data_IF_487406884601
#
_entry.id   IF_487406884601
#
_cell.length_a   1.000
_cell.length_b   1.000
_cell.length_c   1.000
_cell.angle_alpha   90.00
_cell.angle_beta   90.00
_cell.angle_gamma   90.00
#
_symmetry.space_group_name_H-M   'P 1'
#
loop_
_entity.id
_entity.type
_entity.pdbx_description
1 polymer ?
#
# COMPACT_ATOMS: atom_id res chain seq x y z
N UNK A 1 20.64 -3.39 3.24
CA UNK A 1 19.40 -2.70 3.09
C UNK A 1 19.66 -1.20 3.40
N UNK A 2 19.25 -0.03 2.82
CA UNK A 2 19.72 0.99 2.91
C UNK A 2 18.44 1.44 3.42
N UNK A 3 18.45 2.37 4.94
CA UNK A 3 17.69 2.79 5.32
C UNK A 3 17.80 4.84 5.64
N UNK A 4 16.19 5.07 5.04
CA UNK A 4 16.40 6.49 5.11
C UNK A 4 15.35 6.92 6.13
N UNK A 5 15.73 8.51 7.13
CA UNK A 5 14.60 8.90 8.36
C UNK A 5 13.95 9.35 7.10
N UNK A 6 12.98 9.69 8.07
CA UNK A 6 11.05 10.47 7.27
C UNK A 6 10.59 10.85 8.66
N UNK A 7 9.63 11.51 7.87
CA UNK A 7 8.13 11.85 9.23
C UNK A 7 7.24 11.61 8.52
N UNK A 8 5.96 11.77 9.44
CA UNK A 8 4.90 11.18 8.92
C UNK A 8 4.11 12.23 7.97
N UNK A 9 3.62 11.70 6.96
CA UNK A 9 2.96 12.49 5.70
C UNK A 9 1.81 12.38 6.25
N UNK A 10 0.86 13.15 5.16
CA UNK A 10 -0.92 13.56 5.27
C UNK A 10 -1.52 13.46 4.18
N UNK A 11 -2.69 13.20 4.44
CA UNK A 11 -3.30 13.29 2.58
C UNK A 11 -3.56 15.01 2.54
N UNK A 12 -3.92 15.37 1.49
CA UNK A 12 -3.94 16.67 0.95
C UNK A 12 -5.40 17.05 1.10
N UNK A 13 -6.51 16.21 1.49
CA UNK A 13 -7.84 16.01 1.39
C UNK A 13 -8.45 16.05 2.73
N UNK A 14 -8.00 15.56 3.68
CA UNK A 14 -7.81 15.52 4.71
C UNK A 14 -6.44 15.56 5.88
N UNK A 15 -5.88 16.65 6.21
CA UNK A 15 -4.48 16.56 6.91
C UNK A 15 -4.86 15.70 8.23
N UNK A 16 -6.12 15.17 8.84
CA UNK A 16 -6.07 14.62 9.73
C UNK A 16 -6.19 12.94 9.75
N UNK A 17 -5.68 12.86 8.28
CA UNK A 17 -5.30 11.52 7.50
C UNK A 17 -3.80 11.00 6.80
N UNK A 18 -2.98 10.19 7.96
CA UNK A 18 -2.04 9.74 7.52
C UNK A 18 -1.92 8.28 6.46
N UNK A 19 -3.21 7.36 6.27
CA UNK A 19 -3.23 6.21 5.97
C UNK A 19 -4.22 6.60 4.83
N UNK A 20 -3.87 5.78 3.36
CA UNK A 20 -4.78 5.57 2.22
C UNK A 20 -5.60 4.84 2.10
N UNK A 21 -4.73 3.19 2.60
CA UNK A 21 -5.59 2.20 2.79
C UNK A 21 -4.88 1.25 4.09
N UNK A 22 -5.42 0.39 4.10
CA UNK A 22 -4.35 -0.87 5.25
C UNK A 22 -2.93 -1.14 5.24
N UNK A 23 -2.09 -0.77 3.85
CA UNK A 23 -0.90 -1.44 3.44
C UNK A 23 -0.24 0.37 2.86
N UNK A 24 -0.71 1.51 3.12
CA UNK A 24 -0.37 2.20 2.47
C UNK A 24 -0.59 4.08 3.47
N UNK A 25 0.26 4.68 3.32
CA UNK A 25 0.38 5.69 4.52
C UNK A 25 1.25 6.62 3.43
N UNK A 26 1.60 8.09 3.73
CA UNK A 26 2.11 9.23 3.68
C UNK A 26 3.27 9.66 4.12
N UNK A 27 4.14 9.45 3.89
CA UNK A 27 5.73 10.65 4.56
C UNK A 27 6.59 11.29 3.90
N UNK A 28 7.13 12.58 4.31
CA UNK A 28 7.14 12.95 4.66
C UNK A 28 8.78 13.33 4.67
N UNK A 29 10.11 14.70 4.24
CA UNK A 29 10.83 14.99 5.22
C UNK A 29 11.59 16.11 4.32
N UNK A 30 13.05 15.26 3.71
CA UNK A 30 13.92 16.31 2.83
C UNK A 30 13.46 16.19 1.47
N UNK A 31 12.05 15.55 0.83
CA UNK A 31 11.49 15.31 -0.13
C UNK A 31 9.80 15.52 0.05
N UNK A 32 8.97 16.17 -0.46
CA UNK A 32 7.37 16.53 -0.47
C UNK A 32 6.85 15.23 -0.23
N UNK A 33 5.39 15.49 0.41
CA UNK A 33 4.60 14.47 0.80
C UNK A 33 4.44 13.73 0.33
N UNK A 34 4.64 12.24 0.36
CA UNK A 34 5.04 10.80 -0.56
C UNK A 34 4.08 9.89 -0.38
N UNK A 35 2.79 9.49 -0.71
CA UNK A 35 2.22 7.55 -0.80
C UNK A 35 2.79 6.92 -1.42
N UNK A 36 3.23 6.41 -0.05
CA UNK A 36 4.21 4.91 0.02
C UNK A 36 3.14 3.84 0.52
N UNK A 37 3.63 2.61 -0.28
CA UNK A 37 3.32 1.21 -0.09
C UNK A 37 3.98 0.30 0.19
N UNK A 38 3.40 -0.51 1.86
CA UNK A 38 4.61 -1.36 2.30
C UNK A 38 4.37 -2.74 1.24
N UNK A 39 5.97 -3.05 1.38
CA UNK A 39 6.29 -4.27 0.30
C UNK A 39 6.07 -5.50 1.18
N UNK A 40 6.02 -6.55 0.59
CA UNK A 40 5.94 -7.89 1.31
C UNK A 40 4.07 -8.34 1.84
N UNK A 41 3.32 -7.05 1.85
CA UNK A 41 1.78 -7.08 2.64
C UNK A 41 0.92 -6.50 1.22
N UNK A 42 -0.40 -7.07 1.53
CA UNK A 42 -1.85 -6.79 0.75
C UNK A 42 -2.35 -6.75 1.79
N UNK A 43 -3.64 -5.25 2.01
CA UNK A 43 -4.38 -5.18 3.01
C UNK A 43 -5.83 -5.00 2.30
N UNK A 44 -6.88 -5.22 2.96
CA UNK A 44 -8.25 -4.97 2.00
C UNK A 44 -8.16 -3.48 1.53
N UNK A 45 -8.63 -3.29 0.34
CA UNK A 45 -8.72 -2.24 -0.26
C UNK A 45 -10.07 -1.36 0.11
N UNK A 46 -9.57 -0.17 0.60
CA UNK A 46 -10.93 0.64 1.49
C UNK A 46 -12.06 1.03 0.61
N UNK A 47 -11.68 1.21 -0.90
CA UNK A 47 -12.87 1.65 -1.71
C UNK A 47 -13.46 -0.30 -1.99
N UNK A 48 -13.27 -1.08 -1.69
CA UNK A 48 -13.90 -2.04 -2.40
C UNK A 48 -14.09 -2.56 -3.79
N UNK A 49 -12.80 -1.97 -4.78
CA UNK A 49 -13.04 -1.82 -5.94
C UNK A 49 -12.70 -3.11 -6.72
N UNK A 50 -11.80 -3.48 -6.05
CA UNK A 50 -11.59 -4.83 -6.77
C UNK A 50 -12.45 -6.35 -7.01
N UNK A 51 -13.54 -6.17 -5.63
CA UNK A 51 -14.64 -7.09 -5.77
C UNK A 51 -15.46 -6.58 -7.12
N UNK A 52 -16.14 -5.43 -6.67
CA UNK A 52 -16.82 -4.76 -7.65
C UNK A 52 -16.46 -4.79 -9.09
N UNK A 53 -14.81 -4.17 -9.78
CA UNK A 53 -14.52 -4.71 -11.12
C UNK A 53 -14.63 -5.78 -11.30
N UNK A 54 -14.33 -6.70 -10.57
CA UNK A 54 -14.36 -8.27 -10.63
C UNK A 54 -15.41 -8.63 -10.95
N UNK A 55 -16.58 -8.56 -10.14
CA UNK A 55 -17.99 -8.77 -10.67
C UNK A 55 -18.44 -7.81 -11.96
N UNK A 56 -18.02 -6.48 -12.18
CA UNK A 56 -18.55 -5.81 -13.12
C UNK A 56 -17.98 -6.32 -14.78
N UNK A 57 -16.78 -6.74 -15.04
CA UNK A 57 -16.32 -6.85 -15.92
C UNK A 57 -16.61 -8.37 -16.94
N UNK A 58 -17.80 -9.11 -15.55
CA UNK A 58 -18.24 -10.64 -16.35
C UNK A 58 -17.25 -11.39 -16.35
N UNK A 59 -16.44 -11.42 -15.14
CA UNK A 59 -15.38 -12.56 -14.86
C UNK A 59 -15.96 -13.67 -14.31
N UNK A 60 -16.88 -13.73 -13.75
CA UNK A 60 -17.62 -14.60 -13.23
C UNK A 60 -18.31 -15.63 -14.90
N UNK A 61 -18.39 -14.99 -15.66
CA UNK A 61 -19.26 -15.69 -17.06
C UNK A 61 -17.74 -16.35 -17.53
N UNK A 62 -16.85 -16.28 -17.62
CA UNK A 62 -15.55 -16.75 -18.58
C UNK A 62 -14.71 -17.84 -17.48
N UNK A 63 -15.15 -17.92 -16.37
CA UNK A 63 -14.97 -19.39 -15.53
C UNK A 63 -15.98 -20.58 -16.03
N UNK A 64 -15.15 -21.45 -15.93
CA UNK A 64 -15.73 -22.96 -15.90
C UNK A 64 -16.96 -23.37 -14.98
N UNK A 65 -17.56 -24.36 -15.38
CA UNK A 65 -18.98 -23.82 -14.66
C UNK A 65 -18.62 -24.49 -12.61
N UNK A 66 -18.03 -25.24 -12.84
CA UNK A 66 -17.54 -25.38 -11.21
C UNK A 66 -17.05 -24.22 -10.50
N UNK A 67 -16.05 -23.23 -11.09
CA UNK A 67 -15.42 -22.30 -10.21
C UNK A 67 -16.37 -21.44 -10.32
N UNK A 68 -17.49 -21.30 -11.27
CA UNK A 68 -18.08 -20.24 -11.49
C UNK A 68 -19.14 -20.54 -10.38
N UNK A 69 -20.08 -21.86 -10.24
CA UNK A 69 -20.87 -22.42 -8.93
C UNK A 69 -20.16 -21.61 -8.10
N UNK A 70 -18.98 -21.79 -7.59
CA UNK A 70 -18.10 -22.00 -6.13
C UNK A 70 -18.42 -20.51 -5.66
N UNK A 71 -17.46 -19.83 -6.73
CA UNK A 71 -17.73 -17.97 -6.42
C UNK A 71 -18.58 -17.10 -6.78
N UNK A 72 -19.27 -17.95 -7.40
CA UNK A 72 -20.30 -16.94 -7.65
C UNK A 72 -21.75 -16.63 -5.61
N UNK A 73 -21.79 -17.25 -5.01
CA UNK A 73 -22.47 -16.80 -3.78
C UNK A 73 -21.14 -16.09 -3.28
N UNK A 74 -20.21 -15.92 -3.47
CA UNK A 74 -19.14 -15.16 -2.60
C UNK A 74 -19.19 -13.92 -3.02
N UNK A 75 -19.25 -13.73 -4.35
CA UNK A 75 -19.04 -12.33 -5.05
C UNK A 75 -20.71 -11.52 -5.22
N UNK A 76 -20.96 -10.74 -3.94
CA UNK A 76 -22.76 -9.97 -3.50
C UNK A 76 -22.08 -8.58 -3.28
N UNK A 77 -22.84 -8.03 -3.43
CA UNK A 77 -23.31 -6.62 -2.86
C UNK A 77 -22.51 -6.70 -1.33
N UNK A 78 -23.26 -7.45 -0.23
CA UNK A 78 -22.19 -7.98 0.94
C UNK A 78 -20.97 -8.38 1.07
N UNK A 79 -20.48 -8.97 0.02
CA UNK A 79 -19.26 -9.27 0.53
C UNK A 79 -18.44 -7.70 -0.36
N UNK A 80 -18.86 -7.66 -0.94
CA UNK A 80 -18.00 -6.06 -1.63
C UNK A 80 -17.79 -5.17 -0.33
N UNK A 81 -19.26 -5.23 0.70
CA UNK A 81 -19.29 -4.23 1.69
C UNK A 81 -18.62 -4.95 2.76
N UNK A 82 -18.16 -5.98 3.40
CA UNK A 82 -17.37 -6.97 4.19
C UNK A 82 -16.16 -6.50 3.92
N UNK A 83 -15.55 -6.18 2.35
CA UNK A 83 -14.38 -5.92 1.90
C UNK A 83 -13.91 -5.00 2.33
N UNK A 84 -14.70 -3.99 2.00
CA UNK A 84 -14.82 -2.48 2.13
C UNK A 84 -14.62 -2.36 4.13
N UNK A 85 -15.36 -2.26 4.88
CA UNK A 85 -15.46 -2.83 5.99
C UNK A 85 -13.64 -3.10 6.25
N UNK A 86 -13.35 -4.17 6.00
CA UNK A 86 -12.30 -4.50 6.40
C UNK A 86 -10.88 -3.43 6.43
N UNK A 87 -11.38 -3.34 4.88
CA UNK A 87 -10.33 -2.30 4.49
C UNK A 87 -10.35 -0.65 5.38
N UNK A 88 -11.59 -0.41 5.63
CA UNK A 88 -11.46 0.55 7.02
C UNK A 88 -10.54 0.17 8.07
N UNK A 89 -11.30 -0.75 8.92
CA UNK A 89 -10.61 -1.10 9.94
C UNK A 89 -9.07 -1.59 9.45
N UNK A 90 -8.21 -2.08 8.82
CA UNK A 90 -7.01 -2.23 8.44
C UNK A 90 -6.18 -0.88 8.55
N UNK A 91 -6.98 0.32 7.69
CA UNK A 91 -6.28 1.76 7.71
C UNK A 91 -6.65 2.26 9.08
N UNK A 92 -7.36 1.89 9.77
CA UNK A 92 -7.62 2.94 11.06
C UNK A 92 -6.81 2.14 11.99
N UNK A 93 -6.39 0.77 12.05
CA UNK A 93 -5.77 0.18 12.64
C UNK A 93 -4.07 0.80 12.26
N UNK A 94 -3.38 0.71 11.16
CA UNK A 94 -2.96 1.12 10.61
C UNK A 94 -2.13 2.89 11.24
N UNK A 95 -3.21 4.16 11.08
CA UNK A 95 -3.36 4.94 11.56
C UNK A 95 -3.33 5.13 13.26
N UNK A 96 -3.77 4.53 13.62
CA UNK A 96 -3.29 4.26 15.34
C UNK A 96 -2.15 3.60 15.90
N UNK A 97 -1.23 3.29 15.30
CA UNK A 97 0.39 2.94 15.49
C UNK A 97 0.94 3.26 14.55
N UNK A 98 0.89 4.23 13.60
CA UNK A 98 1.81 4.92 13.04
C UNK A 98 2.58 6.05 13.97
N UNK A 99 3.93 6.33 13.95
CA UNK A 99 4.70 7.14 14.79
C UNK A 99 4.81 8.31 14.01
N UNK A 100 5.47 9.63 14.98
CA UNK A 100 5.86 10.83 13.86
C UNK A 100 7.13 10.58 12.84
N UNK A 101 7.93 9.59 13.99
CA UNK A 101 9.52 9.94 12.94
C UNK A 101 9.72 8.24 13.05
N UNK A 102 9.92 8.03 11.41
CA UNK A 102 10.09 6.96 10.59
C UNK A 102 11.54 6.79 9.77
N UNK A 103 11.48 5.48 9.51
CA UNK A 103 12.33 4.84 8.81
C UNK A 103 11.78 3.94 7.94
N UNK A 104 12.09 4.20 6.13
CA UNK A 104 11.73 3.84 5.24
C UNK A 104 12.94 2.75 4.26
N UNK A 105 12.82 1.43 4.48
CA UNK A 105 14.09 0.52 3.91
C UNK A 105 13.38 0.22 2.80
N UNK A 106 14.31 0.10 1.34
CA UNK A 106 13.68 -0.03 0.39
C UNK A 106 14.21 -1.62 -0.08
N UNK A 107 13.77 -2.70 -0.89
CA UNK A 107 14.68 -3.77 -1.61
C UNK A 107 15.23 -3.77 -3.03
N UNK A 108 15.62 -4.45 -3.47
CA UNK A 108 15.98 -4.06 -5.01
C UNK A 108 14.90 -3.56 -6.00
N UNK A 109 13.66 -3.95 -5.72
CA UNK A 109 12.25 -3.19 -6.06
C UNK A 109 12.20 -2.05 -5.83
N UNK A 110 11.84 -1.01 -5.99
CA UNK A 110 11.79 0.55 -5.70
C UNK A 110 10.19 1.30 -5.63
N UNK A 111 9.70 1.00 -6.55
CA UNK A 111 8.31 1.16 -7.46
C UNK A 111 7.78 0.73 -8.29
N UNK A 112 6.50 0.47 -7.38
CA UNK A 112 5.00 -0.06 -8.45
C UNK A 112 4.59 0.29 -9.88
N UNK A 113 3.74 -0.50 -10.17
CA UNK A 113 3.40 0.40 -11.77
C UNK A 113 2.26 1.72 -11.27
N UNK A 114 2.07 1.82 -10.11
CA UNK A 114 0.93 3.28 -10.21
C UNK A 114 2.37 4.37 -9.86
N UNK A 115 3.88 4.03 -9.83
CA UNK A 115 4.68 5.36 -9.42
C UNK A 115 4.84 5.14 -7.85
N UNK A 116 4.00 4.28 -6.80
CA UNK A 116 4.27 4.42 -5.56
C UNK A 116 5.31 3.66 -5.12
N UNK A 117 6.20 4.16 -4.15
CA UNK A 117 7.44 3.58 -3.52
C UNK A 117 7.35 2.73 -2.57
N UNK A 118 7.56 1.62 -3.14
CA UNK A 118 7.75 0.01 -2.11
C UNK A 118 8.44 0.28 -0.89
N UNK A 119 8.07 -0.08 -0.19
CA UNK A 119 8.98 0.31 2.04
C UNK A 119 8.69 -0.83 2.37
N UNK A 120 9.92 -1.44 3.22
CA UNK A 120 9.57 -1.73 4.58
C UNK A 120 9.53 -0.38 5.40
N UNK A 121 8.32 0.10 6.10
CA UNK A 121 8.28 1.51 7.27
C UNK A 121 8.11 0.82 8.46
N UNK A 122 9.22 1.39 9.44
CA UNK A 122 9.49 0.91 10.68
C UNK A 122 9.75 2.67 11.56
N UNK A 123 8.99 2.36 13.08
CA UNK A 123 9.94 3.26 13.69
C UNK A 123 11.24 2.70 13.81
N UNK A 124 12.59 3.64 14.29
CA UNK A 124 13.76 3.25 14.30
C UNK A 124 14.21 2.54 14.95
N UNK A 125 13.53 1.38 16.05
CA UNK A 125 13.57 0.57 16.69
C UNK A 125 12.72 -0.69 16.95
N UNK A 126 11.70 -0.49 15.61
CA UNK A 126 10.68 -1.56 16.29
C UNK A 126 10.59 -2.36 15.03
N UNK A 127 9.56 -3.31 14.74
CA UNK A 127 8.68 -4.09 14.08
C UNK A 127 8.78 -3.37 12.90
N UNK A 128 8.70 -3.68 11.59
CA UNK A 128 7.92 -3.10 10.44
C UNK A 128 6.76 -2.96 10.56
N UNK A 129 5.94 -2.08 10.50
CA UNK A 129 4.22 -1.95 10.37
C UNK A 129 3.87 -2.75 9.57
N UNK A 130 4.70 -3.22 8.15
CA UNK A 130 4.18 -4.76 7.44
C UNK A 130 3.86 -5.79 8.29
N UNK A 131 4.56 -6.08 8.99
CA UNK A 131 4.98 -7.14 10.20
C UNK A 131 3.53 -7.29 11.35
N UNK A 132 3.41 -5.86 11.86
CA UNK A 132 2.29 -5.69 13.12
C UNK A 132 0.79 -5.65 12.13
N UNK A 133 0.57 -5.08 11.06
CA UNK A 133 -0.35 -5.70 10.10
C UNK A 133 -1.06 -7.02 9.98
N UNK A 134 0.47 -8.06 9.43
CA UNK A 134 -0.07 -9.05 9.38
C UNK A 134 -0.33 -10.10 10.66
N UNK A 135 -0.02 -9.57 11.58
CA UNK A 135 0.56 -10.34 12.80
C UNK A 135 -1.43 -9.55 13.51
N UNK A 136 -1.78 -8.70 13.36
CA UNK A 136 -2.90 -7.87 13.68
C UNK A 136 -4.48 -8.50 12.93
N UNK A 137 -3.81 -9.02 11.94
CA UNK A 137 -4.86 -9.96 10.55
C UNK A 137 -5.66 -8.50 9.84
N UNK A 138 -5.00 -7.47 9.57
CA UNK A 138 -5.15 -6.69 9.07
C UNK A 138 -4.72 -6.32 7.08
N UNK A 139 -3.59 -7.01 6.99
CA UNK A 139 -2.65 -7.70 5.96
C UNK A 139 -2.27 -9.39 5.88
N UNK A 140 -2.61 -9.66 4.65
CA UNK A 140 -1.92 -10.75 4.08
C UNK A 140 -0.52 -10.51 3.70
N UNK A 141 0.28 -12.03 3.96
CA UNK A 141 1.91 -12.22 3.63
C UNK A 141 1.57 -12.18 1.75
N UNK A 142 2.15 -10.99 1.11
CA UNK A 142 2.13 -11.21 -0.19
C UNK A 142 3.82 -11.29 -0.91
N UNK A 143 3.86 -12.03 -1.88
CA UNK A 143 4.95 -12.83 -2.27
C UNK A 143 5.44 -12.60 -3.35
N UNK A 144 4.28 -12.38 -4.45
CA UNK A 144 4.35 -11.92 -5.73
C UNK A 144 3.97 -10.24 -6.12
N UNK A 145 4.95 -9.61 -6.35
CA UNK A 145 4.12 -8.65 -6.63
C UNK A 145 4.26 -8.47 -8.42
N UNK A 146 3.29 -8.63 -9.10
CA UNK A 146 3.04 -8.34 -10.61
C UNK A 146 3.25 -7.01 -10.80
N UNK A 147 3.72 -6.26 -10.41
CA UNK A 147 3.38 -4.95 -10.52
C UNK A 147 4.93 -4.21 -10.51
N UNK A 148 6.44 -4.57 -9.77
CA UNK A 148 7.49 -3.72 -9.32
C UNK A 148 8.25 -4.02 -10.56
N UNK A 149 9.08 -2.21 -10.82
CA UNK A 149 10.09 -1.79 -11.55
C UNK A 149 10.58 -1.61 -10.97
N UNK A 150 11.98 -2.31 -11.11
CA UNK A 150 13.59 -1.80 -10.79
C UNK A 150 14.51 -1.31 -11.82
N UNK A 151 14.44 -0.67 -11.02
CA UNK A 151 15.58 0.83 -10.90
C UNK A 151 16.99 -0.10 -11.56
N UNK A 152 17.88 -0.23 -12.69
CA UNK A 152 18.83 -0.77 -12.95
C UNK A 152 19.53 -0.50 -11.87
N UNK A 153 21.01 -1.97 -11.48
CA UNK A 153 21.18 -2.03 -10.47
C UNK A 153 22.55 -0.71 -10.41
N UNK A 154 22.94 0.41 -9.09
CA UNK A 154 23.50 0.27 -8.52
C UNK A 154 23.53 1.22 -7.44
N UNK A 155 23.94 0.61 -6.21
CA UNK A 155 24.03 1.40 -4.75
C UNK A 155 24.81 2.38 -4.72
N UNK A 156 24.83 3.41 -4.59
CA UNK A 156 25.28 4.16 -3.56
C UNK A 156 24.16 5.52 -3.42
N UNK A 157 23.55 5.29 -2.27
CA UNK A 157 22.05 6.53 -2.10
C UNK A 157 22.84 7.94 -1.83
N UNK A 158 23.37 8.46 -2.96
CA UNK A 158 22.24 9.93 -3.16
C UNK A 158 22.65 9.81 -4.53
N UNK A 159 21.68 10.52 -5.61
CA UNK A 159 21.95 11.62 -6.23
C UNK A 159 20.46 13.11 -6.29
N UNK A 160 19.58 13.08 -6.70
CA UNK A 160 18.95 11.28 -7.29
C UNK A 160 18.22 10.57 -6.29
N UNK A 161 18.24 11.22 -4.83
CA UNK A 161 17.88 10.23 -3.52
C UNK A 161 16.49 10.02 -3.52
N UNK A 162 16.09 9.03 -4.76
CA UNK A 162 14.70 9.38 -5.29
C UNK A 162 14.35 10.61 -5.17
N UNK A 163 14.98 11.72 -6.09
CA UNK A 163 15.74 12.34 -6.60
C UNK A 163 13.87 13.88 -6.78
N UNK A 164 13.01 12.92 -6.04
CA UNK A 164 11.90 11.93 -7.28
C UNK A 164 11.01 11.51 -6.39
N UNK A 165 11.21 10.76 -5.05
CA UNK A 165 10.15 9.92 -4.67
C UNK A 165 9.19 9.65 -5.56
N UNK A 166 9.48 9.37 -6.47
CA UNK A 166 9.18 10.03 -7.58
C UNK A 166 8.40 11.21 -7.73
N UNK A 167 8.90 12.20 -7.99
CA UNK A 167 8.46 13.92 -7.69
C UNK A 167 7.31 13.99 -6.86
N UNK A 168 7.44 13.38 -5.89
CA UNK A 168 6.39 13.48 -4.57
C UNK A 168 5.05 11.80 -4.86
N UNK A 169 5.70 10.88 -5.46
CA UNK A 169 4.47 10.40 -6.07
C UNK A 169 3.60 10.77 -6.80
N UNK A 170 4.36 11.69 -8.00
CA UNK A 170 3.95 12.87 -8.23
C UNK A 170 3.01 13.42 -8.15
N UNK A 171 3.03 14.47 -6.97
CA UNK A 171 2.17 15.40 -6.61
C UNK A 171 1.17 14.53 -5.56
N UNK A 172 1.99 13.14 -5.08
CA UNK A 172 0.58 11.91 -4.24
C UNK A 172 -0.49 12.06 -5.32
N UNK A 173 -0.37 11.67 -6.72
CA UNK A 173 -1.17 11.94 -7.80
C UNK A 173 -1.93 12.82 -7.86
N UNK A 174 -1.80 13.80 -7.59
CA UNK A 174 -2.26 15.28 -7.98
C UNK A 174 -3.52 15.27 -7.12
N UNK A 175 -4.69 14.77 -7.08
CA UNK A 175 -6.08 14.54 -7.00
C UNK A 175 -6.90 13.45 -6.21
N UNK A 176 -5.89 12.88 -5.39
CA UNK A 176 -6.40 11.12 -4.81
C UNK A 176 -7.72 11.50 -4.08
#
# INVERSE_FOLDING_TARGET
MKEIHVQLGHSSLDPDKHCFDGDSSYVTGFFENALVRLLGVDAFEVRGLNLYYLRKSGFLNRLDGELRKYLRPKLTNESIGIHKNLGFEARDFLESILEEDLVVSFEREVFDRYERPLVYLTAEDQDTYNLKLVQAGYAIPYFIYPNAVSSTEEGEFTYDTLEKMRDATVEAKRNN
#
